data_IF_496762923746
#
_entry.id   IF_496762923746
#
_cell.length_a   1.000
_cell.length_b   1.000
_cell.length_c   1.000
_cell.angle_alpha   90.00
_cell.angle_beta   90.00
_cell.angle_gamma   90.00
#
_symmetry.space_group_name_H-M   'P 1'
#
loop_
_entity.id
_entity.type
_entity.pdbx_description
1 polymer ?
#
# COMPACT_ATOMS: atom_id res chain seq x y z
N UNK A 1 17.56 48.40 41.85
CA UNK A 1 18.83 47.99 42.52
C UNK A 1 20.39 47.45 42.26
N UNK A 2 20.42 47.73 41.02
CA UNK A 2 22.06 48.44 40.64
C UNK A 2 23.47 47.66 40.96
N UNK A 3 23.96 47.53 39.94
CA UNK A 3 24.39 48.30 39.00
C UNK A 3 25.86 48.16 39.06
N UNK A 4 26.67 47.97 38.08
CA UNK A 4 27.67 48.12 37.22
C UNK A 4 28.90 48.84 37.59
N UNK A 5 30.34 48.41 37.57
CA UNK A 5 31.11 48.48 36.87
C UNK A 5 32.52 48.23 37.42
N UNK A 6 33.74 47.92 36.87
CA UNK A 6 34.34 48.88 35.40
C UNK A 6 35.41 47.77 35.01
N UNK A 7 35.39 47.79 33.85
CA UNK A 7 36.38 48.54 32.96
C UNK A 7 38.21 47.90 32.68
N UNK A 8 38.77 47.07 31.99
CA UNK A 8 39.32 47.11 31.29
C UNK A 8 39.59 46.72 29.78
N UNK A 9 39.29 47.91 29.17
CA UNK A 9 40.17 48.26 27.53
C UNK A 9 41.30 46.95 27.18
N UNK A 10 41.00 46.90 25.85
CA UNK A 10 42.17 46.75 25.09
C UNK A 10 41.60 46.52 23.62
N UNK A 11 40.93 47.44 22.60
CA UNK A 11 40.94 46.77 21.04
C UNK A 11 41.99 47.61 20.59
N UNK A 12 42.85 46.85 19.05
CA UNK A 12 43.13 47.42 17.91
C UNK A 12 42.65 46.82 17.22
N UNK A 13 42.03 47.95 16.58
CA UNK A 13 41.71 47.26 14.87
C UNK A 13 42.87 47.16 13.46
N UNK A 14 43.35 46.10 13.01
CA UNK A 14 43.65 46.27 11.70
C UNK A 14 43.51 45.46 10.92
N UNK A 15 43.33 44.61 10.04
CA UNK A 15 43.12 44.70 8.82
C UNK A 15 44.42 43.19 8.28
N UNK A 16 43.51 42.58 7.32
CA UNK A 16 44.07 41.55 6.19
C UNK A 16 45.18 41.01 6.44
N UNK A 17 44.84 39.33 6.07
CA UNK A 17 45.64 39.00 4.82
C UNK A 17 45.12 37.44 4.63
N UNK A 18 44.85 37.04 3.72
CA UNK A 18 44.54 35.58 3.35
C UNK A 18 45.68 34.73 3.53
N UNK A 19 45.40 33.52 4.00
CA UNK A 19 46.04 32.51 2.91
C UNK A 19 45.52 31.14 3.30
N UNK A 20 45.25 30.10 2.08
CA UNK A 20 45.05 28.89 1.55
C UNK A 20 44.98 28.03 2.78
N UNK A 21 44.17 26.65 2.71
CA UNK A 21 44.65 25.47 3.40
C UNK A 21 42.99 24.53 3.35
N UNK A 22 43.31 23.97 2.35
CA UNK A 22 42.82 22.25 2.55
C UNK A 22 41.61 21.99 3.18
N UNK A 23 40.55 21.55 1.70
CA UNK A 23 39.25 21.17 2.08
C UNK A 23 39.38 20.03 2.60
N UNK A 24 39.51 18.95 3.80
CA UNK A 24 39.17 17.69 4.17
C UNK A 24 38.19 17.35 4.29
N UNK A 25 37.14 16.24 2.62
CA UNK A 25 36.15 15.78 2.50
C UNK A 25 35.89 14.70 3.76
N UNK A 26 34.89 15.03 4.77
CA UNK A 26 34.76 14.31 6.07
C UNK A 26 33.46 13.70 5.66
N UNK A 27 33.26 12.63 4.82
CA UNK A 27 32.12 12.48 4.13
C UNK A 27 31.30 11.93 5.10
N UNK A 28 30.46 12.51 5.91
CA UNK A 28 29.67 11.62 7.14
C UNK A 28 28.49 10.75 6.39
N UNK A 29 28.71 9.62 6.79
CA UNK A 29 26.81 8.95 6.43
C UNK A 29 25.87 9.58 6.84
N UNK A 30 25.90 10.34 5.67
CA UNK A 30 24.15 11.16 6.24
C UNK A 30 23.46 9.51 6.00
N UNK A 31 22.40 9.62 7.16
CA UNK A 31 21.11 9.02 7.42
C UNK A 31 20.15 9.40 6.49
N UNK A 32 19.95 8.82 5.81
CA UNK A 32 18.36 9.23 4.80
C UNK A 32 17.57 9.07 5.41
N UNK A 33 16.84 9.87 6.06
CA UNK A 33 15.91 10.13 7.13
C UNK A 33 14.77 10.79 6.21
N UNK A 34 13.72 9.98 5.54
CA UNK A 34 12.53 9.65 5.04
C UNK A 34 11.66 11.00 5.70
N UNK A 35 11.63 12.37 5.26
CA UNK A 35 10.62 13.74 6.07
C UNK A 35 9.28 12.63 5.63
N UNK A 36 8.66 12.39 6.91
CA UNK A 36 7.49 11.84 7.01
C UNK A 36 6.10 12.46 7.06
N UNK A 37 6.26 13.43 6.05
CA UNK A 37 5.35 13.95 5.38
C UNK A 37 4.27 13.90 4.25
N UNK A 38 3.50 12.23 4.30
CA UNK A 38 2.42 11.85 3.47
C UNK A 38 1.56 12.80 3.78
N UNK A 39 1.05 13.74 3.23
CA UNK A 39 0.27 14.96 3.30
C UNK A 39 -1.23 13.73 2.29
N UNK A 40 -2.07 14.59 2.47
CA UNK A 40 -3.93 14.38 3.21
C UNK A 40 -3.83 13.94 1.65
N UNK A 41 -3.40 14.79 0.46
CA UNK A 41 -4.05 14.38 -1.00
C UNK A 41 -2.89 13.02 -1.38
N UNK A 42 -1.59 13.01 -1.12
CA UNK A 42 -0.84 11.86 -1.60
C UNK A 42 -1.08 10.57 -0.75
N UNK A 43 -1.52 10.51 0.22
CA UNK A 43 -2.45 9.59 1.24
C UNK A 43 -3.73 8.77 0.64
N UNK A 44 -4.62 9.78 0.15
CA UNK A 44 -5.67 9.19 -0.91
C UNK A 44 -5.34 8.91 -2.36
N UNK A 45 -4.54 9.33 -2.83
CA UNK A 45 -3.81 8.29 -3.97
C UNK A 45 -3.62 7.39 -4.09
N UNK A 46 -3.00 7.11 -2.79
CA UNK A 46 -2.24 5.68 -2.54
C UNK A 46 -3.20 5.00 -1.90
N UNK A 47 -4.30 4.95 -1.54
CA UNK A 47 -4.97 4.26 -1.22
C UNK A 47 -5.91 4.13 -2.30
N UNK A 48 -6.30 5.15 -3.26
CA UNK A 48 -7.41 4.83 -4.64
C UNK A 48 -6.34 4.00 -5.20
N UNK A 49 -4.99 4.35 -5.39
CA UNK A 49 -3.90 3.66 -6.74
C UNK A 49 -4.77 1.56 -5.67
N UNK A 50 -4.28 1.36 -4.86
CA UNK A 50 -4.55 0.28 -4.12
C UNK A 50 -5.69 -0.39 -4.00
N UNK A 51 -7.04 0.44 -4.31
CA UNK A 51 -8.00 0.00 -3.84
C UNK A 51 -8.34 -0.60 -5.32
N UNK A 52 -8.32 0.46 -6.48
CA UNK A 52 -8.54 0.25 -7.58
C UNK A 52 -7.39 -1.20 -8.52
N UNK A 53 -7.94 -1.89 -8.84
CA UNK A 53 -7.29 -2.91 -9.41
C UNK A 53 -8.04 -3.81 -10.51
N UNK A 54 -7.66 -4.80 -11.42
CA UNK A 54 -7.99 -5.34 -12.41
C UNK A 54 -9.54 -6.38 -11.95
N UNK A 55 -9.48 -6.23 -11.26
CA UNK A 55 -11.23 -7.33 -10.40
C UNK A 55 -12.30 -6.15 -10.94
N UNK A 56 -12.31 -4.97 -11.87
CA UNK A 56 -13.40 -4.62 -11.60
C UNK A 56 -13.60 -5.00 -13.64
N UNK A 57 -12.61 -5.59 -14.21
CA UNK A 57 -12.97 -5.95 -15.36
C UNK A 57 -13.67 -7.61 -15.18
N UNK A 58 -13.55 -8.29 -14.40
CA UNK A 58 -14.02 -9.29 -13.94
C UNK A 58 -15.54 -9.31 -13.60
N UNK A 59 -15.73 -8.58 -12.43
CA UNK A 59 -16.66 -8.73 -11.10
C UNK A 59 -18.19 -8.30 -12.24
N UNK A 60 -18.01 -7.04 -13.01
CA UNK A 60 -19.09 -6.57 -13.65
C UNK A 60 -20.23 -7.76 -14.19
N UNK A 61 -19.69 -8.72 -14.85
CA UNK A 61 -20.28 -10.04 -15.53
C UNK A 61 -20.50 -11.26 -14.80
N UNK A 62 -19.90 -11.40 -13.29
CA UNK A 62 -20.24 -11.73 -12.53
C UNK A 62 -21.57 -11.49 -11.95
N UNK A 63 -21.12 -10.51 -11.14
CA UNK A 63 -22.61 -9.49 -10.71
C UNK A 63 -23.78 -9.66 -11.65
N UNK A 64 -23.72 -9.35 -13.15
CA UNK A 64 -24.95 -9.29 -13.95
C UNK A 64 -25.24 -10.64 -13.83
N UNK A 65 -24.89 -11.39 -14.22
CA UNK A 65 -25.30 -13.28 -14.02
C UNK A 65 -25.78 -13.58 -13.29
N UNK A 66 -25.57 -12.84 -11.72
CA UNK A 66 -26.78 -13.66 -10.43
C UNK A 66 -27.70 -12.42 -10.25
N UNK A 67 -27.36 -10.85 -10.99
CA UNK A 67 -28.44 -10.54 -10.06
C UNK A 67 -29.51 -10.56 -11.20
N UNK A 68 -29.31 -10.72 -12.39
CA UNK A 68 -30.80 -10.91 -13.23
C UNK A 68 -31.15 -9.42 -13.87
N UNK A 69 -30.18 -8.21 -13.25
CA UNK A 69 -31.15 -6.85 -13.86
C UNK A 69 -30.25 -6.56 -13.68
N UNK A 70 -30.34 -5.41 -14.83
CA UNK A 70 -29.23 -4.38 -14.52
C UNK A 70 -29.40 -3.43 -13.41
N UNK A 71 -30.43 -3.20 -12.89
CA UNK A 71 -30.68 -2.18 -11.82
C UNK A 71 -30.60 -3.00 -10.33
N UNK A 72 -30.11 -3.84 -10.45
CA UNK A 72 -30.02 -5.06 -9.37
C UNK A 72 -28.72 -4.87 -8.99
N UNK A 73 -28.45 -4.79 -10.14
CA UNK A 73 -26.60 -5.22 -10.04
C UNK A 73 -25.76 -3.39 -9.79
N UNK A 74 -26.67 -2.73 -9.71
CA UNK A 74 -26.21 -1.43 -9.34
C UNK A 74 -26.19 -1.27 -7.90
N UNK A 75 -27.38 -1.55 -7.28
CA UNK A 75 -27.83 -1.81 -6.13
C UNK A 75 -26.65 -2.67 -5.08
N UNK A 76 -26.33 -3.93 -5.79
CA UNK A 76 -25.07 -4.65 -4.91
C UNK A 76 -23.97 -3.61 -5.04
N UNK A 77 -23.65 -2.99 -5.88
CA UNK A 77 -22.31 -2.10 -6.26
C UNK A 77 -22.23 -1.44 -4.95
N UNK A 78 -23.15 -0.61 -4.81
CA UNK A 78 -23.66 0.82 -3.91
C UNK A 78 -23.29 -0.09 -2.22
N UNK A 79 -24.56 -1.03 -2.50
CA UNK A 79 -24.39 -1.97 -0.71
C UNK A 79 -22.92 -2.72 -0.49
N UNK A 80 -22.28 -3.03 -1.59
CA UNK A 80 -20.75 -3.51 -1.22
C UNK A 80 -19.94 -2.39 -1.04
N UNK A 81 -20.09 -1.32 -1.61
CA UNK A 81 -19.33 -0.10 -1.45
C UNK A 81 -19.44 0.39 0.29
N UNK A 82 -20.55 0.46 0.46
CA UNK A 82 -21.13 0.80 2.09
C UNK A 82 -20.53 -0.16 2.77
N UNK A 83 -20.65 -1.19 2.61
CA UNK A 83 -20.28 -2.54 3.74
C UNK A 83 -18.55 -2.25 3.72
N UNK A 84 -18.02 -1.87 2.58
CA UNK A 84 -16.33 -1.73 2.48
C UNK A 84 -16.01 -0.37 3.39
N UNK A 85 -16.80 0.21 2.84
CA UNK A 85 -16.76 2.06 4.20
C UNK A 85 -16.75 1.47 5.39
N UNK A 86 -17.77 1.10 5.82
CA UNK A 86 -18.13 0.71 7.37
C UNK A 86 -17.09 -0.33 7.81
N UNK A 87 -16.45 -0.71 7.42
CA UNK A 87 -14.91 -2.08 7.47
C UNK A 87 -13.79 -1.09 7.58
N UNK A 88 -13.72 -0.44 6.56
CA UNK A 88 -12.84 0.71 6.51
C UNK A 88 -12.34 1.27 7.90
N UNK A 89 -13.64 2.22 8.53
CA UNK A 89 -13.75 2.37 9.13
C UNK A 89 -13.50 1.98 10.70
N UNK A 90 -14.16 0.82 11.00
CA UNK A 90 -13.60 -0.31 11.81
C UNK A 90 -12.21 -0.32 11.95
N UNK A 91 -11.64 -1.36 10.65
CA UNK A 91 -10.04 -0.89 10.15
C UNK A 91 -9.04 0.31 11.07
N UNK A 92 -9.47 1.62 10.86
CA UNK A 92 -8.77 2.82 11.07
C UNK A 92 -8.76 2.29 12.74
N UNK A 93 -9.93 2.36 13.23
CA UNK A 93 -10.12 2.55 14.84
C UNK A 93 -9.06 1.66 15.18
N UNK A 94 -9.12 0.05 14.67
CA UNK A 94 -8.05 -0.44 15.29
C UNK A 94 -6.92 -0.06 14.78
N UNK A 95 -6.62 0.50 13.78
CA UNK A 95 -5.12 0.91 13.05
C UNK A 95 -4.63 1.78 14.36
N UNK A 96 -5.51 2.53 14.76
CA UNK A 96 -4.97 4.05 16.18
C UNK A 96 -4.70 3.04 16.97
N UNK A 97 -5.53 2.18 17.72
CA UNK A 97 -5.21 1.28 19.02
C UNK A 97 -3.82 0.35 19.02
N UNK A 98 -4.25 0.27 17.93
CA UNK A 98 -2.90 -0.98 18.35
C UNK A 98 -1.77 -0.91 17.56
N UNK A 99 -1.21 0.25 17.28
CA UNK A 99 -0.34 0.63 16.23
C UNK A 99 1.53 -0.25 15.99
N UNK A 100 0.87 -1.61 16.29
CA UNK A 100 1.65 -2.53 15.83
C UNK A 100 2.52 -2.64 14.03
N UNK A 101 3.43 -3.33 14.13
CA UNK A 101 3.52 -3.61 12.41
C UNK A 101 3.25 -5.10 12.32
N UNK A 102 2.27 -5.22 11.01
CA UNK A 102 1.45 -6.45 11.12
C UNK A 102 0.41 -6.75 10.39
N UNK A 103 -0.07 -5.57 10.31
CA UNK A 103 -1.23 -5.26 10.11
C UNK A 103 -2.88 -6.15 10.74
N UNK A 104 -3.22 -7.37 9.95
CA UNK A 104 -4.39 -7.98 10.63
C UNK A 104 -3.80 -9.52 11.41
N UNK A 105 -2.90 -9.47 11.13
CA UNK A 105 -1.80 -10.70 11.96
C UNK A 105 -1.56 -10.23 13.45
N UNK A 106 -1.19 -8.90 13.16
CA UNK A 106 -1.27 -8.11 14.70
C UNK A 106 -2.13 -7.99 15.14
N UNK A 107 -3.44 -7.75 15.00
CA UNK A 107 -4.52 -7.41 15.53
C UNK A 107 -5.38 -8.46 16.11
N UNK A 108 -4.94 -9.64 15.10
CA UNK A 108 -5.22 -11.42 15.52
C UNK A 108 -4.66 -12.00 16.92
N UNK A 109 -3.68 -11.62 16.37
CA UNK A 109 -2.47 -12.25 17.47
C UNK A 109 -2.60 -11.83 19.29
N UNK A 110 -2.47 -9.84 19.07
CA UNK A 110 -2.87 -9.67 20.36
C UNK A 110 -4.35 -9.79 21.13
N UNK A 111 -5.57 -10.54 20.13
CA UNK A 111 -6.62 -9.98 20.99
C UNK A 111 -6.77 -12.12 21.25
N UNK A 112 -6.84 -12.82 20.56
CA UNK A 112 -6.59 -14.29 20.19
C UNK A 112 -5.90 -15.25 20.95
N UNK A 113 -4.41 -14.91 21.03
CA UNK A 113 -3.04 -14.44 21.34
C UNK A 113 -2.36 -15.54 19.80
N UNK A 114 -1.09 -16.42 20.28
CA UNK A 114 -0.50 -16.83 19.28
C UNK A 114 -0.82 -18.07 18.37
N UNK A 115 -1.15 -18.89 18.44
CA UNK A 115 -2.11 -20.16 17.88
C UNK A 115 -3.11 -19.42 16.73
N UNK A 116 -3.50 -18.92 17.52
CA UNK A 116 -4.89 -18.45 16.04
C UNK A 116 -4.30 -17.10 15.22
N UNK A 117 -3.15 -16.57 15.82
CA UNK A 117 -2.22 -15.42 15.09
C UNK A 117 -1.50 -16.74 14.00
N UNK A 118 -1.19 -18.04 14.22
CA UNK A 118 -0.41 -18.56 13.63
C UNK A 118 -1.07 -19.43 12.17
N UNK A 119 -2.33 -19.82 13.05
CA UNK A 119 -3.57 -20.63 11.99
C UNK A 119 -4.04 -19.76 10.84
N UNK A 120 -4.32 -17.38 10.96
CA UNK A 120 -4.50 -16.95 10.08
C UNK A 120 -3.37 -16.93 9.35
N UNK A 121 -2.16 -16.51 9.17
CA UNK A 121 -1.13 -16.41 8.81
C UNK A 121 -0.67 -17.89 7.50
N UNK A 122 -0.65 -18.84 8.40
CA UNK A 122 -0.72 -19.99 7.92
C UNK A 122 -1.42 -20.34 6.74
N UNK A 123 -2.93 -19.95 6.66
CA UNK A 123 -3.99 -20.25 5.49
C UNK A 123 -3.87 -18.87 4.78
N UNK A 124 -3.65 -17.64 5.20
CA UNK A 124 -3.13 -16.60 4.11
C UNK A 124 -2.01 -16.83 3.11
N UNK A 125 -0.57 -17.46 3.67
CA UNK A 125 0.26 -18.02 2.96
C UNK A 125 0.33 -18.99 2.29
N UNK A 126 -0.80 -20.18 2.18
CA UNK A 126 -0.91 -21.13 1.06
C UNK A 126 -2.53 -20.70 0.84
N UNK A 127 -2.89 -20.23 1.01
CA UNK A 127 -4.79 -20.17 0.13
C UNK A 127 -4.72 -18.53 -0.69
N UNK A 128 -4.75 -17.76 0.15
CA UNK A 128 -5.03 -16.19 0.25
C UNK A 128 -4.39 -16.14 -0.87
N UNK A 129 -2.81 -15.55 -0.57
CA UNK A 129 -1.84 -15.74 -2.06
C UNK A 129 -1.68 -16.09 -2.92
N UNK A 130 -1.92 -17.56 -2.74
CA UNK A 130 -1.78 -18.16 -4.52
C UNK A 130 -2.86 -18.10 -5.02
N UNK A 131 -3.92 -18.21 -4.63
CA UNK A 131 -5.30 -17.83 -5.15
C UNK A 131 -5.59 -16.65 -6.08
N UNK A 132 -4.98 -15.57 -5.31
CA UNK A 132 -5.11 -14.33 -5.62
C UNK A 132 -4.46 -13.93 -7.04
N UNK A 133 -3.09 -14.75 -6.48
CA UNK A 133 -2.14 -14.64 -8.37
C UNK A 133 -2.86 -15.18 -9.11
N UNK A 134 -3.23 -17.05 -9.06
CA UNK A 134 -3.72 -17.53 -9.54
C UNK A 134 -5.48 -16.79 -10.38
N UNK A 135 -5.79 -16.04 -9.74
CA UNK A 135 -7.13 -15.26 -10.50
C UNK A 135 -6.53 -14.30 -11.60
N UNK A 136 -5.46 -14.07 -10.71
CA UNK A 136 -4.99 -12.96 -11.78
C UNK A 136 -4.45 -13.18 -13.46
N UNK A 137 -3.45 -14.43 -12.90
CA UNK A 137 -3.19 -15.05 -14.15
C UNK A 137 -4.14 -15.68 -14.92
N UNK A 138 -5.46 -16.12 -14.71
CA UNK A 138 -6.19 -17.01 -14.98
C UNK A 138 -7.25 -15.32 -15.67
N UNK A 139 -7.15 -14.22 -15.22
CA UNK A 139 -7.75 -13.53 -15.82
C UNK A 139 -6.86 -12.46 -17.16
N UNK A 140 -5.67 -12.86 -17.10
CA UNK A 140 -4.75 -11.91 -17.98
C UNK A 140 -5.26 -13.14 -19.33
N UNK A 141 -4.43 -14.22 -19.10
CA UNK A 141 -4.79 -15.12 -19.78
C UNK A 141 -6.25 -15.61 -20.88
N UNK A 142 -7.29 -15.29 -20.07
CA UNK A 142 -8.73 -14.96 -20.70
C UNK A 142 -8.61 -13.51 -21.40
N UNK A 143 -8.07 -12.66 -20.89
CA UNK A 143 -7.93 -11.18 -21.66
C UNK A 143 -7.02 -11.37 -22.79
N UNK A 144 -5.95 -11.99 -22.88
CA UNK A 144 -4.87 -11.61 -24.14
C UNK A 144 -5.38 -12.50 -24.72
N UNK A 145 -6.23 -14.04 -24.53
CA UNK A 145 -6.97 -15.10 -25.55
C UNK A 145 -8.00 -14.43 -26.65
N UNK A 146 -8.80 -13.46 -25.92
CA UNK A 146 -9.78 -12.89 -26.46
C UNK A 146 -9.47 -12.35 -28.27
N UNK A 147 -8.95 -11.55 -28.23
CA UNK A 147 -8.41 -10.77 -29.33
C UNK A 147 -8.19 -12.07 -30.53
N UNK A 148 -7.24 -13.02 -30.29
CA UNK A 148 -6.80 -14.00 -31.08
C UNK A 148 -7.97 -15.12 -31.45
N UNK A 149 -9.00 -15.11 -30.65
CA UNK A 149 -10.16 -16.57 -30.97
C UNK A 149 -11.56 -15.56 -30.99
N UNK A 150 -11.50 -14.19 -32.04
CA UNK A 150 -13.05 -13.64 -31.46
C UNK A 150 -14.27 -14.40 -31.79
N UNK A 151 -14.33 -15.41 -32.63
CA UNK A 151 -15.53 -16.39 -32.58
C UNK A 151 -16.01 -17.86 -31.84
N UNK A 152 -14.64 -17.74 -30.90
CA UNK A 152 -14.58 -19.06 -30.75
C UNK A 152 -14.09 -19.48 -29.28
N UNK A 153 -15.06 -19.97 -28.10
CA UNK A 153 -14.37 -20.32 -27.16
C UNK A 153 -13.18 -20.91 -26.81
N UNK A 154 -11.88 -19.99 -26.26
CA UNK A 154 -10.51 -20.03 -26.22
C UNK A 154 -10.63 -21.66 -25.59
N UNK A 155 -9.24 -22.27 -26.55
CA UNK A 155 -9.17 -23.35 -26.12
C UNK A 155 -8.83 -24.12 -24.20
N UNK A 156 -9.69 -24.42 -23.39
CA UNK A 156 -9.01 -24.64 -22.11
C UNK A 156 -8.25 -24.97 -21.58
N UNK A 157 -7.24 -25.86 -22.43
CA UNK A 157 -5.74 -26.25 -22.58
C UNK A 157 -5.02 -24.71 -22.58
N UNK A 158 -5.50 -24.09 -23.60
CA UNK A 158 -4.55 -22.94 -23.96
C UNK A 158 -4.75 -21.75 -22.75
N UNK A 159 -5.94 -21.32 -22.27
CA UNK A 159 -6.10 -21.06 -21.13
C UNK A 159 -5.02 -21.33 -19.80
N UNK A 160 -5.16 -22.77 -19.42
CA UNK A 160 -4.74 -22.85 -18.52
C UNK A 160 -3.37 -22.87 -18.28
N UNK A 161 -2.49 -23.36 -19.73
CA UNK A 161 -1.02 -23.51 -20.30
C UNK A 161 -0.38 -21.92 -19.96
N UNK A 162 -1.44 -20.64 -20.32
CA UNK A 162 -0.98 -19.74 -20.52
C UNK A 162 -0.72 -19.36 -18.54
N UNK A 163 -2.49 -19.34 -18.22
CA UNK A 163 -2.30 -19.35 -16.96
C UNK A 163 -1.17 -19.65 -15.68
N UNK A 164 -0.67 -21.19 -16.32
CA UNK A 164 0.34 -21.54 -15.32
C UNK A 164 1.71 -21.37 -15.95
N UNK A 165 2.05 -20.69 -17.04
CA UNK A 165 3.38 -19.92 -17.39
C UNK A 165 3.18 -18.49 -16.87
N UNK A 166 2.11 -17.91 -16.72
CA UNK A 166 2.56 -16.26 -15.54
C UNK A 166 2.52 -16.51 -14.22
N UNK A 167 2.32 -17.63 -13.74
CA UNK A 167 2.81 -18.31 -11.95
C UNK A 167 4.18 -18.12 -11.70
#
# INVERSE_FOLDING_TARGET
MDGTEANRRNCPRSDAAADSGRDKKSGSTERVTLKKEIGLMSACAIIIGNIIGSGIFISPKGVLEHAGSVGFSLIVWVLGGGICALGSLCYAELGVTIPKSGGDYSYVTEIFGGLVGFLLLWSAVWIMYPTTLAVIALTFSNYVLQPAFPDCLPPYIATRLLSTICI
#
